data_IF_300357262336
#
_entry.id   IF_300357262336
#
_cell.length_a   1.000
_cell.length_b   1.000
_cell.length_c   1.000
_cell.angle_alpha   90.00
_cell.angle_beta   90.00
_cell.angle_gamma   90.00
#
_symmetry.space_group_name_H-M   'P 1'
#
loop_
_entity.id
_entity.type
_entity.pdbx_description
1 polymer ?
#
# COMPACT_ATOMS: atom_id res chain seq x y z
N UNK A 1 2.86 31.42 -10.85
CA UNK A 1 3.77 30.69 -10.49
C UNK A 1 5.14 31.02 -9.73
N UNK A 2 5.71 31.63 -8.47
CA UNK A 2 6.84 31.86 -7.79
C UNK A 2 7.48 30.37 -7.94
N UNK A 3 8.94 30.84 -9.07
CA UNK A 3 9.82 29.56 -8.90
C UNK A 3 10.08 29.36 -7.60
N UNK A 4 10.13 27.98 -7.18
CA UNK A 4 10.93 27.59 -6.01
C UNK A 4 12.08 27.81 -5.40
N UNK A 5 11.80 28.89 -4.76
CA UNK A 5 13.00 29.69 -4.30
C UNK A 5 13.99 28.34 -3.65
N UNK A 6 15.45 28.26 -4.03
CA UNK A 6 16.05 27.25 -3.36
C UNK A 6 16.27 27.26 -2.01
N UNK A 7 15.28 26.40 -1.61
CA UNK A 7 15.72 26.08 -0.44
C UNK A 7 15.75 24.62 -0.84
N UNK A 8 17.38 24.43 -1.00
CA UNK A 8 17.61 22.86 -1.60
C UNK A 8 16.80 21.85 -0.44
N UNK A 9 16.44 21.10 -1.83
CA UNK A 9 15.91 19.60 -1.53
C UNK A 9 16.94 18.62 -0.61
N UNK A 10 17.31 18.95 0.77
CA UNK A 10 18.44 18.60 1.37
C UNK A 10 18.02 16.98 1.84
N UNK A 11 18.46 16.19 1.01
CA UNK A 11 18.44 14.95 1.21
C UNK A 11 18.57 14.64 2.41
N UNK A 12 19.35 15.30 3.35
CA UNK A 12 19.40 15.13 4.91
C UNK A 12 17.94 14.60 5.76
N UNK A 13 17.37 16.34 5.33
CA UNK A 13 15.96 16.02 6.24
C UNK A 13 15.17 14.55 5.62
N UNK A 14 14.89 14.25 4.23
CA UNK A 14 14.41 13.45 3.83
C UNK A 14 14.88 12.29 4.69
N UNK A 15 15.92 11.87 4.94
CA UNK A 15 16.34 10.62 5.00
C UNK A 15 16.15 10.88 6.80
N UNK A 16 16.33 11.79 7.38
CA UNK A 16 15.97 12.17 8.52
C UNK A 16 14.08 11.92 9.29
N UNK A 17 13.63 12.54 8.62
CA UNK A 17 11.88 12.12 8.55
C UNK A 17 11.95 10.55 8.43
N UNK A 18 12.13 9.71 7.49
CA UNK A 18 12.18 8.62 6.82
C UNK A 18 12.77 7.49 7.89
N UNK A 19 13.68 8.03 8.84
CA UNK A 19 14.30 7.35 9.84
C UNK A 19 13.58 7.26 10.88
N UNK A 20 12.60 8.74 11.31
CA UNK A 20 11.84 8.68 12.26
C UNK A 20 10.29 7.88 12.27
N UNK A 21 9.83 7.85 10.63
CA UNK A 21 8.74 7.12 10.75
C UNK A 21 9.24 5.41 10.36
N UNK A 22 10.70 5.05 10.41
CA UNK A 22 11.14 3.87 10.31
C UNK A 22 11.36 3.34 11.92
N UNK A 23 10.88 4.26 12.93
CA UNK A 23 11.46 3.80 14.02
C UNK A 23 10.24 3.24 14.46
N UNK A 24 9.26 4.11 14.51
CA UNK A 24 7.61 3.19 14.41
C UNK A 24 7.05 2.25 14.02
N UNK A 25 7.70 2.00 12.47
CA UNK A 25 7.37 0.76 11.82
C UNK A 25 8.31 -0.53 12.43
N UNK A 26 9.99 -0.29 12.53
CA UNK A 26 10.69 -1.18 13.48
C UNK A 26 10.16 -2.08 14.64
N UNK A 27 10.14 -0.92 15.59
CA UNK A 27 9.89 -1.15 17.13
C UNK A 27 8.50 -0.88 17.34
N UNK A 28 7.32 -0.92 16.36
CA UNK A 28 5.90 -1.04 16.50
C UNK A 28 5.58 -0.49 18.38
N UNK A 29 5.85 0.34 17.88
CA UNK A 29 5.40 1.02 19.94
C UNK A 29 3.43 0.89 20.19
N UNK A 30 3.10 1.03 18.74
CA UNK A 30 1.35 0.67 18.80
C UNK A 30 1.26 -0.85 19.39
N UNK A 31 1.84 -1.59 19.58
CA UNK A 31 1.73 -3.20 19.28
C UNK A 31 0.97 -3.60 18.61
N UNK A 32 0.65 -3.31 17.48
CA UNK A 32 -0.50 -3.69 16.14
C UNK A 32 0.76 -4.49 15.63
N UNK A 33 1.66 -5.11 15.63
CA UNK A 33 2.66 -6.28 14.82
C UNK A 33 2.51 -7.43 15.68
N UNK A 34 2.28 -7.40 17.57
CA UNK A 34 1.76 -7.96 18.30
C UNK A 34 0.58 -8.36 18.57
N UNK A 35 -0.72 -7.93 17.40
CA UNK A 35 -2.24 -8.39 17.29
C UNK A 35 -1.89 -9.64 16.83
N UNK A 36 -3.15 -10.15 17.52
CA UNK A 36 -3.37 -11.63 16.02
C UNK A 36 -3.27 -11.88 15.14
N UNK A 37 -2.92 -10.20 14.30
CA UNK A 37 -2.92 -10.28 12.36
C UNK A 37 -1.01 -10.11 13.08
N UNK A 38 -0.38 -10.26 13.38
CA UNK A 38 1.21 -9.71 13.49
C UNK A 38 2.28 -10.34 14.36
N UNK A 39 3.22 -11.62 13.38
CA UNK A 39 4.48 -11.03 13.30
C UNK A 39 5.19 -11.13 12.31
N UNK A 40 4.47 -12.05 11.38
CA UNK A 40 5.21 -13.17 10.12
C UNK A 40 5.79 -14.31 10.27
N UNK A 41 5.32 -14.52 11.67
CA UNK A 41 5.92 -15.52 11.94
C UNK A 41 5.07 -17.15 11.77
N UNK A 42 3.91 -16.55 10.47
CA UNK A 42 3.26 -18.29 10.26
C UNK A 42 2.05 -18.10 10.35
N UNK A 43 1.45 -17.30 11.76
CA UNK A 43 -0.18 -17.51 12.00
C UNK A 43 -0.54 -15.95 11.90
N UNK A 44 -1.38 -15.46 10.88
CA UNK A 44 -2.06 -14.68 10.97
C UNK A 44 -3.58 -14.83 11.75
N UNK A 45 -4.30 -14.59 12.50
CA UNK A 45 -5.52 -14.23 12.80
C UNK A 45 -7.12 -14.47 12.01
N UNK A 46 -6.45 -14.26 10.81
CA UNK A 46 -7.45 -13.99 9.69
C UNK A 46 -8.06 -15.41 9.72
N UNK A 47 -9.33 -15.53 9.81
CA UNK A 47 -10.24 -16.98 8.86
C UNK A 47 -9.63 -17.69 8.16
N UNK A 48 -8.63 -17.02 6.71
CA UNK A 48 -8.44 -17.50 5.79
C UNK A 48 -7.68 -16.83 5.43
N UNK A 49 -6.41 -16.07 6.37
CA UNK A 49 -4.90 -15.89 5.46
C UNK A 49 -3.82 -15.36 6.37
N UNK A 50 -3.59 -16.60 7.34
CA UNK A 50 -2.11 -16.78 7.54
C UNK A 50 -1.46 -17.34 6.64
N UNK A 51 -1.82 -17.39 5.38
CA UNK A 51 -0.88 -18.17 3.91
C UNK A 51 -0.14 -17.27 3.03
N UNK A 52 -0.37 -16.20 2.98
CA UNK A 52 0.14 -15.21 2.37
C UNK A 52 1.70 -14.57 1.89
N UNK A 53 2.04 -14.52 3.33
CA UNK A 53 4.02 -14.31 3.61
C UNK A 53 4.58 -15.87 3.39
N UNK A 54 3.60 -16.86 4.66
CA UNK A 54 4.47 -18.18 4.15
C UNK A 54 4.46 -18.71 2.76
N UNK A 55 3.79 -18.77 1.49
CA UNK A 55 3.92 -18.91 0.38
C UNK A 55 5.35 -18.37 -0.13
N UNK A 56 5.43 -17.03 0.21
CA UNK A 56 7.09 -16.08 -0.02
C UNK A 56 7.80 -16.74 0.24
N UNK A 57 7.87 -16.92 1.70
CA UNK A 57 9.10 -17.69 2.53
C UNK A 57 9.81 -19.11 1.84
N UNK A 58 8.69 -19.96 1.75
CA UNK A 58 8.55 -21.41 1.29
C UNK A 58 9.11 -21.75 -0.49
N UNK A 59 8.32 -20.30 -1.22
CA UNK A 59 9.11 -20.76 -2.38
C UNK A 59 10.23 -19.74 -2.37
N UNK A 60 11.05 -19.11 -1.39
CA UNK A 60 12.36 -18.76 -1.41
C UNK A 60 13.15 -19.65 -1.00
N UNK A 61 12.47 -20.53 -0.25
CA UNK A 61 13.36 -21.52 1.14
C UNK A 61 13.55 -22.78 -0.21
N UNK A 62 12.86 -23.33 -1.07
CA UNK A 62 12.61 -24.19 -2.34
C UNK A 62 14.04 -23.66 -3.18
N UNK A 63 13.26 -22.18 -3.94
CA UNK A 63 14.61 -21.83 -4.70
C UNK A 63 15.83 -22.01 -4.35
N UNK A 64 16.60 -21.58 -2.97
CA UNK A 64 17.61 -21.70 -2.62
C UNK A 64 18.47 -22.60 -2.07
N UNK A 65 17.52 -23.13 -1.25
CA UNK A 65 18.17 -24.81 -0.95
C UNK A 65 17.65 -26.60 -1.30
N UNK A 66 16.83 -26.09 -2.90
CA UNK A 66 17.10 -27.18 -3.82
C UNK A 66 17.93 -26.76 -4.70
N UNK A 67 19.00 -27.00 -5.20
CA UNK A 67 19.82 -26.78 -6.48
C UNK A 67 19.87 -26.76 -7.83
N UNK A 68 18.39 -27.08 -7.98
CA UNK A 68 17.72 -27.67 -9.68
C UNK A 68 16.36 -26.74 -10.33
N UNK A 69 16.21 -26.04 -9.35
CA UNK A 69 14.60 -25.80 -9.88
C UNK A 69 14.63 -24.04 -8.94
N UNK A 70 14.24 -23.45 -10.19
CA UNK A 70 13.78 -22.07 -10.37
C UNK A 70 12.33 -21.67 -10.21
N UNK A 71 11.55 -21.96 -9.36
CA UNK A 71 9.96 -21.46 -9.65
C UNK A 71 9.46 -20.48 -9.73
N UNK A 72 9.28 -19.94 -11.09
CA UNK A 72 8.56 -18.48 -11.25
C UNK A 72 7.26 -18.17 -10.68
N UNK A 73 6.48 -19.66 -10.17
CA UNK A 73 5.37 -19.60 -9.36
C UNK A 73 5.68 -19.75 -7.68
N UNK A 74 4.38 -19.26 -7.26
CA UNK A 74 4.09 -20.13 -5.19
C UNK A 74 4.34 -21.01 -5.56
N UNK A 75 4.65 -21.23 -4.36
CA UNK A 75 4.31 -22.92 -4.24
C UNK A 75 3.86 -23.47 -2.72
N UNK A 76 3.03 -24.48 -2.25
CA UNK A 76 2.33 -24.73 -1.28
C UNK A 76 3.17 -25.84 -0.70
N UNK A 77 3.49 -26.41 0.40
CA UNK A 77 4.44 -27.36 0.93
C UNK A 77 3.48 -28.11 1.62
N UNK A 78 3.66 -29.50 1.68
CA UNK A 78 3.28 -30.40 2.23
C UNK A 78 2.45 -30.07 4.11
N UNK A 79 1.17 -30.31 4.14
CA UNK A 79 0.86 -29.81 5.12
C UNK A 79 -0.27 -28.93 5.48
N UNK A 80 -0.06 -28.14 4.32
CA UNK A 80 -0.77 -26.71 4.52
C UNK A 80 -2.22 -27.08 4.93
N UNK A 81 -2.58 -28.23 4.31
CA UNK A 81 -4.16 -28.25 4.95
C UNK A 81 -4.75 -28.34 6.24
N UNK A 82 -3.53 -28.45 6.44
CA UNK A 82 -3.32 -28.66 8.40
C UNK A 82 -3.05 -27.80 9.08
N UNK A 83 -2.66 -26.54 8.84
CA UNK A 83 -2.32 -25.41 9.29
C UNK A 83 -0.99 -25.70 9.48
N UNK A 84 0.07 -26.50 9.19
CA UNK A 84 1.14 -26.74 9.09
C UNK A 84 2.20 -25.90 7.79
N UNK A 85 2.81 -24.82 8.29
CA UNK A 85 3.02 -23.80 7.70
C UNK A 85 5.06 -24.04 7.61
N UNK A 86 5.36 -25.44 8.06
CA UNK A 86 6.69 -25.38 8.20
C UNK A 86 7.10 -25.49 6.78
N UNK A 87 8.72 -25.68 5.97
CA UNK A 87 8.94 -25.63 4.65
C UNK A 87 9.40 -27.46 4.91
N UNK A 88 8.73 -28.47 3.65
CA UNK A 88 9.18 -29.34 3.41
C UNK A 88 9.95 -29.65 2.09
N UNK A 89 11.21 -30.20 1.67
CA UNK A 89 11.79 -30.44 0.69
C UNK A 89 10.65 -31.22 -0.24
N UNK A 90 10.14 -32.12 0.22
CA UNK A 90 9.58 -33.60 -0.27
C UNK A 90 7.49 -33.23 -0.35
N UNK A 91 7.43 -32.85 -1.42
CA UNK A 91 5.69 -33.15 -1.67
C UNK A 91 5.39 -31.45 -1.63
N UNK A 92 5.31 -30.43 -2.77
CA UNK A 92 5.22 -29.58 -3.16
C UNK A 92 3.72 -28.85 -4.27
N UNK A 93 2.70 -28.63 -4.00
CA UNK A 93 2.21 -27.73 -5.05
C UNK A 93 2.30 -26.94 -5.93
N UNK A 94 2.04 -26.48 -6.97
CA UNK A 94 1.98 -25.15 -7.43
C UNK A 94 1.10 -24.08 -7.18
N UNK A 95 0.80 -23.08 -7.35
CA UNK A 95 0.17 -22.13 -6.86
C UNK A 95 -0.68 -21.36 -7.86
N UNK A 96 -0.70 -21.61 -8.79
CA UNK A 96 -1.14 -20.75 -9.89
C UNK A 96 -2.09 -19.22 -9.86
N UNK A 97 -2.53 -19.30 -8.96
CA UNK A 97 -3.66 -17.66 -8.48
C UNK A 97 -2.74 -16.55 -8.77
N UNK A 98 -1.67 -15.97 -8.40
CA UNK A 98 -0.56 -15.22 -8.57
C UNK A 98 0.87 -15.55 -9.05
N UNK A 99 1.70 -14.34 -9.84
CA UNK A 99 2.88 -14.64 -10.04
C UNK A 99 4.34 -14.61 -9.49
N UNK A 100 3.32 -14.04 -7.56
CA UNK A 100 4.62 -13.39 -6.31
C UNK A 100 6.52 -13.38 -6.92
N UNK A 101 6.44 -12.28 -8.21
CA UNK A 101 7.65 -12.22 -8.87
C UNK A 101 8.92 -11.95 -7.77
N UNK A 102 8.30 -11.16 -6.54
CA UNK A 102 9.07 -10.45 -5.53
C UNK A 102 10.25 -11.77 -4.56
N UNK A 103 10.23 -12.91 -4.83
CA UNK A 103 10.48 -14.01 -4.34
C UNK A 103 11.25 -14.25 -5.50
N UNK A 104 11.74 -14.01 -6.65
CA UNK A 104 12.74 -13.92 -7.64
C UNK A 104 13.69 -12.95 -6.80
N UNK A 105 13.95 -11.58 -7.20
CA UNK A 105 14.96 -11.05 -6.66
C UNK A 105 15.79 -11.60 -5.46
N UNK A 106 14.40 -11.83 -4.39
CA UNK A 106 15.10 -12.33 -2.82
C UNK A 106 15.87 -13.60 -3.11
N UNK A 107 15.42 -14.59 -3.55
CA UNK A 107 16.27 -15.37 -4.18
C UNK A 107 17.60 -15.40 -4.81
N UNK A 108 17.89 -14.29 -6.02
CA UNK A 108 18.47 -14.29 -6.21
C UNK A 108 20.22 -13.74 -5.53
N UNK A 109 19.47 -12.44 -4.50
CA UNK A 109 20.04 -11.82 -3.51
C UNK A 109 20.75 -13.60 -2.51
N UNK A 110 19.75 -14.23 -1.89
CA UNK A 110 19.99 -15.68 -1.02
C UNK A 110 21.28 -16.19 -1.74
N UNK A 111 21.03 -16.40 -2.71
CA UNK A 111 21.88 -17.74 -3.38
C UNK A 111 23.35 -16.71 -4.22
N UNK A 112 23.65 -15.22 -4.04
CA UNK A 112 24.72 -14.82 -4.17
C UNK A 112 25.12 -14.69 -3.22
N UNK A 113 24.47 -14.39 -1.84
CA UNK A 113 25.10 -14.61 -0.80
C UNK A 113 25.26 -15.77 0.05
N UNK A 114 25.40 -16.98 -0.27
CA UNK A 114 25.42 -18.35 0.13
C UNK A 114 24.45 -18.36 1.18
N UNK A 115 23.41 -17.96 0.90
CA UNK A 115 22.30 -18.02 2.46
C UNK A 115 22.03 -20.04 2.27
N UNK A 116 22.72 -20.71 2.50
CA UNK A 116 22.62 -22.25 2.16
C UNK A 116 21.81 -23.04 3.63
N UNK A 117 20.91 -22.50 4.17
CA UNK A 117 20.48 -23.17 5.41
C UNK A 117 19.28 -22.45 5.73
N UNK A 118 18.33 -22.92 6.20
CA UNK A 118 16.99 -22.34 7.31
C UNK A 118 17.02 -21.23 7.80
N UNK A 119 18.02 -21.35 9.00
CA UNK A 119 18.16 -20.52 9.88
C UNK A 119 18.58 -19.06 9.54
N UNK A 120 19.53 -19.37 8.34
CA UNK A 120 20.40 -18.28 7.94
C UNK A 120 19.21 -17.60 6.67
N UNK A 121 17.93 -18.07 6.29
CA UNK A 121 17.09 -17.77 5.65
C UNK A 121 16.28 -16.71 6.48
N UNK A 122 15.70 -17.41 7.51
CA UNK A 122 14.90 -16.97 8.54
C UNK A 122 15.46 -15.58 8.87
N UNK A 123 16.67 -15.26 9.10
CA UNK A 123 17.35 -13.80 9.56
C UNK A 123 17.62 -12.85 8.35
N UNK A 124 17.30 -13.80 6.89
CA UNK A 124 17.19 -12.50 5.53
C UNK A 124 16.43 -12.67 5.09
N UNK A 125 15.24 -13.39 6.17
CA UNK A 125 13.55 -12.80 5.80
C UNK A 125 13.47 -11.78 6.70
N UNK A 126 14.12 -11.41 8.06
CA UNK A 126 13.66 -10.27 8.98
C UNK A 126 14.50 -9.17 8.46
N UNK A 127 16.00 -9.29 7.82
CA UNK A 127 16.60 -8.08 6.99
C UNK A 127 15.30 -7.72 5.67
N UNK A 128 14.63 -8.47 4.93
CA UNK A 128 13.72 -8.22 4.19
C UNK A 128 12.78 -7.60 4.97
N UNK A 129 12.29 -7.67 5.65
CA UNK A 129 10.82 -7.24 6.05
C UNK A 129 11.30 -5.33 6.84
N UNK A 130 12.69 -5.46 7.03
CA UNK A 130 13.17 -4.10 7.61
C UNK A 130 13.44 -3.54 6.60
N UNK A 131 13.69 -4.05 4.80
CA UNK A 131 13.79 -3.15 4.35
C UNK A 131 12.12 -2.59 3.07
N UNK A 132 11.28 -3.85 3.46
CA UNK A 132 9.96 -3.18 3.15
C UNK A 132 9.62 -2.42 3.68
N UNK A 133 9.67 -2.39 4.98
CA UNK A 133 9.31 -1.18 6.32
C UNK A 133 10.08 0.34 5.82
N UNK A 134 11.21 0.02 5.53
CA UNK A 134 12.56 1.37 5.34
C UNK A 134 11.44 2.10 3.91
N UNK A 135 11.18 1.21 3.08
CA UNK A 135 10.66 1.50 1.41
C UNK A 135 9.80 2.33 1.72
N UNK A 136 8.43 1.44 2.66
CA UNK A 136 7.34 2.07 2.46
C UNK A 136 7.28 3.39 3.46
N UNK A 137 7.85 3.26 4.70
CA UNK A 137 8.32 4.73 5.21
C UNK A 137 8.64 5.93 4.55
N UNK A 138 9.81 5.26 4.07
CA UNK A 138 10.06 6.60 2.97
C UNK A 138 9.53 6.99 1.74
N UNK A 139 8.81 6.03 1.24
CA UNK A 139 7.97 6.01 0.19
C UNK A 139 6.79 7.09 0.51
N UNK A 140 5.62 6.82 1.82
CA UNK A 140 5.13 8.05 2.23
C UNK A 140 5.76 8.78 2.77
N UNK A 141 6.36 9.45 4.01
CA UNK A 141 6.93 10.52 3.87
C UNK A 141 7.40 11.78 2.80
N UNK A 142 7.89 10.90 1.87
CA UNK A 142 8.07 11.71 0.64
C UNK A 142 7.03 12.02 -0.30
N UNK A 143 5.70 11.44 -0.11
CA UNK A 143 4.84 11.57 -0.72
C UNK A 143 4.02 13.13 0.25
N UNK A 144 3.98 12.88 1.23
CA UNK A 144 3.58 14.15 2.32
C UNK A 144 4.74 15.30 2.27
N UNK A 145 5.55 15.07 2.35
CA UNK A 145 6.73 16.32 1.68
C UNK A 145 6.46 16.75 0.42
N UNK A 146 6.49 16.16 -0.51
CA UNK A 146 6.24 16.82 -1.69
C UNK A 146 4.90 17.27 -1.72
N UNK A 147 3.90 17.18 -0.83
CA UNK A 147 2.85 17.58 -0.73
C UNK A 147 2.77 19.11 -0.51
N UNK A 148 3.28 18.85 0.95
CA UNK A 148 3.40 20.21 1.61
C UNK A 148 4.49 20.71 0.59
N UNK A 149 5.57 20.86 -0.21
CA UNK A 149 6.32 21.56 -1.06
C UNK A 149 5.54 22.04 -2.01
N UNK A 150 4.69 21.39 -2.59
CA UNK A 150 3.95 21.55 -3.79
C UNK A 150 2.63 22.30 -3.24
N UNK A 151 2.11 22.87 -2.36
CA UNK A 151 1.25 23.42 -1.97
C UNK A 151 1.80 24.54 -0.95
N UNK A 152 3.31 24.67 -0.82
CA UNK A 152 3.33 25.67 0.03
C UNK A 152 3.02 25.84 1.29
N UNK A 153 2.97 24.56 2.35
CA UNK A 153 2.53 24.37 3.65
C UNK A 153 4.09 24.22 4.57
N UNK A 154 3.80 24.86 5.71
CA UNK A 154 4.87 24.59 6.59
C UNK A 154 4.39 23.66 7.66
N UNK A 155 4.37 21.83 7.52
CA UNK A 155 3.87 21.30 8.13
C UNK A 155 4.68 20.56 7.88
N UNK A 156 5.89 20.25 7.41
CA UNK A 156 6.57 19.06 6.96
C UNK A 156 7.03 18.16 7.83
N UNK A 157 7.35 18.82 8.75
CA UNK A 157 7.87 18.29 10.14
C UNK A 157 6.73 17.55 10.24
N UNK A 158 5.70 17.18 10.46
CA UNK A 158 4.20 16.13 10.78
C UNK A 158 4.31 15.01 9.87
N UNK A 159 4.96 14.91 8.61
CA UNK A 159 4.92 13.92 7.23
C UNK A 159 5.12 12.39 8.25
N UNK A 160 6.77 12.66 8.64
CA UNK A 160 7.26 11.35 9.29
C UNK A 160 6.44 10.63 10.34
N UNK A 161 5.10 11.75 11.63
CA UNK A 161 4.51 11.29 12.80
C UNK A 161 3.10 10.69 12.05
N UNK A 162 2.75 11.28 10.53
CA UNK A 162 1.38 10.88 10.27
C UNK A 162 1.75 9.52 9.45
N UNK A 163 2.69 9.17 8.48
CA UNK A 163 3.58 8.26 8.81
C UNK A 163 3.35 7.16 9.34
N UNK A 164 4.54 7.19 10.72
CA UNK A 164 4.58 6.27 11.61
C UNK A 164 3.47 5.93 12.38
N UNK A 165 2.42 6.78 12.07
CA UNK A 165 1.45 6.62 13.72
C UNK A 165 0.34 6.34 12.65
N UNK A 166 0.42 5.76 11.52
CA UNK A 166 -0.32 5.05 11.04
C UNK A 166 -0.81 3.07 11.06
N UNK A 167 -1.69 2.83 11.33
CA UNK A 167 -1.74 1.54 11.85
C UNK A 167 -1.57 -0.12 10.83
N UNK A 168 -1.92 0.73 9.60
CA UNK A 168 -2.23 -0.40 8.53
C UNK A 168 -0.85 0.16 7.90
N UNK A 169 0.15 0.52 7.80
CA UNK A 169 1.54 0.53 7.68
C UNK A 169 2.40 0.03 8.29
N UNK A 170 1.92 0.32 9.06
CA UNK A 170 3.05 -0.26 10.48
C UNK A 170 2.47 -1.87 10.08
N UNK A 171 1.15 -2.77 10.45
CA UNK A 171 1.14 -3.73 10.37
C UNK A 171 1.56 -4.28 8.68
N UNK A 172 1.76 -4.06 7.92
CA UNK A 172 1.60 -3.48 6.31
C UNK A 172 3.50 -4.14 5.71
N UNK A 173 3.83 -3.22 6.70
CA UNK A 173 5.18 -2.67 6.53
C UNK A 173 6.07 -4.10 6.88
N UNK A 174 5.74 -5.02 7.76
CA UNK A 174 6.15 -6.00 7.97
C UNK A 174 5.79 -7.40 7.46
N UNK A 175 4.62 -6.84 6.52
CA UNK A 175 4.74 -8.40 5.72
C UNK A 175 5.75 -8.54 4.39
N UNK A 176 6.23 -9.84 3.77
CA UNK A 176 6.99 -9.85 2.83
C UNK A 176 6.02 -10.27 1.52
N UNK A 177 4.95 -10.67 1.76
CA UNK A 177 3.54 -11.04 0.81
C UNK A 177 3.59 -9.48 -0.31
N UNK A 178 3.15 -8.50 0.58
CA UNK A 178 2.50 -7.35 0.39
C UNK A 178 3.75 -6.47 -0.46
N UNK A 179 4.63 -6.32 -0.35
CA UNK A 179 6.09 -5.78 -0.62
C UNK A 179 5.30 -3.92 -0.73
N UNK A 180 4.71 -3.66 0.27
CA UNK A 180 3.95 -2.40 0.61
C UNK A 180 4.17 -1.46 -0.36
N UNK A 181 5.34 -0.80 -0.36
CA UNK A 181 6.07 -0.01 -0.67
C UNK A 181 5.70 0.17 -2.25
N UNK A 182 5.71 -0.90 -3.03
CA UNK A 182 5.16 -0.86 -4.67
C UNK A 182 3.95 0.13 -4.70
N UNK A 183 2.91 -0.68 -4.08
CA UNK A 183 1.70 0.56 -4.14
C UNK A 183 1.59 1.82 -4.33
N UNK A 184 2.64 2.44 -3.92
CA UNK A 184 3.09 4.09 -3.23
C UNK A 184 3.55 4.45 -4.24
N UNK A 185 4.95 3.37 -5.19
CA UNK A 185 5.54 3.92 -5.84
C UNK A 185 5.27 4.52 -7.54
N UNK A 186 4.12 4.32 -8.01
CA UNK A 186 4.07 4.66 -9.06
C UNK A 186 3.01 6.32 -8.64
N UNK A 187 2.66 6.66 -7.97
CA UNK A 187 1.63 7.73 -7.08
C UNK A 187 2.76 8.87 -6.64
N UNK A 188 4.22 8.15 -5.74
CA UNK A 188 5.52 8.75 -5.23
C UNK A 188 5.94 9.65 -6.40
N UNK A 189 6.22 8.80 -7.53
CA UNK A 189 6.95 8.90 -8.79
C UNK A 189 6.51 10.22 -9.23
N UNK A 190 4.86 9.88 -9.68
CA UNK A 190 3.88 10.82 -10.28
C UNK A 190 4.31 12.43 -9.62
N UNK A 191 4.17 12.20 -8.99
CA UNK A 191 3.90 13.62 -7.58
C UNK A 191 5.17 14.58 -7.51
N UNK A 192 6.24 13.29 -7.45
CA UNK A 192 8.23 14.04 -7.76
C UNK A 192 8.04 14.80 -9.64
N UNK A 193 7.71 13.76 -10.24
CA UNK A 193 8.09 14.53 -11.52
C UNK A 193 7.12 15.69 -12.08
N UNK A 194 5.45 15.59 -11.36
CA UNK A 194 4.80 16.46 -11.76
C UNK A 194 5.29 18.22 -11.13
N UNK A 195 5.93 17.92 -10.11
CA UNK A 195 6.32 19.04 -9.06
C UNK A 195 7.85 19.57 -9.60
N UNK A 196 8.68 18.47 -10.13
CA UNK A 196 9.79 19.03 -10.78
C UNK A 196 9.97 19.34 -12.27
N UNK A 197 8.83 18.59 -13.11
CA UNK A 197 9.07 18.82 -14.78
C UNK A 197 8.13 19.51 -15.01
N UNK A 198 6.51 19.29 -14.33
CA UNK A 198 5.57 19.94 -14.63
C UNK A 198 4.90 18.66 -15.67
N UNK A 199 5.40 17.93 -15.88
CA UNK A 199 4.82 16.31 -16.38
C UNK A 199 4.94 14.69 -15.78
N UNK A 200 4.75 13.90 -16.23
CA UNK A 200 5.17 12.69 -15.43
C UNK A 200 5.26 11.28 -16.89
N UNK A 201 6.37 10.51 -16.34
CA UNK A 201 6.96 9.74 -17.71
C UNK A 201 5.57 8.45 -17.48
N UNK A 202 4.71 8.39 -18.44
CA UNK A 202 3.80 7.25 -18.67
C UNK A 202 4.26 5.63 -18.67
N UNK A 203 5.37 5.42 -19.55
CA UNK A 203 5.89 4.14 -19.02
C UNK A 203 6.90 4.27 -17.98
N UNK A 204 7.13 4.49 -17.40
CA UNK A 204 8.06 4.52 -16.06
C UNK A 204 6.59 4.61 -15.23
N UNK A 205 5.35 4.76 -14.72
CA UNK A 205 4.37 4.37 -14.30
C UNK A 205 3.81 3.34 -14.77
N UNK A 206 3.73 2.67 -15.84
CA UNK A 206 3.02 1.52 -16.33
C UNK A 206 4.09 0.73 -15.59
N UNK A 207 5.27 0.80 -15.90
CA UNK A 207 6.30 -0.34 -15.46
C UNK A 207 6.29 -0.24 -14.20
N UNK A 208 6.49 0.79 -12.95
CA UNK A 208 5.66 0.29 -11.98
C UNK A 208 5.18 -0.28 -11.72
N UNK A 209 3.53 0.22 -12.55
CA UNK A 209 2.15 -0.72 -12.34
C UNK A 209 2.47 -2.42 -12.59
N UNK A 210 3.44 -2.36 -13.49
CA UNK A 210 3.54 -4.13 -13.96
C UNK A 210 4.15 -4.38 -12.69
N UNK A 211 5.30 -4.08 -12.19
CA UNK A 211 6.39 -4.37 -10.88
C UNK A 211 5.44 -5.03 -9.42
N UNK A 212 3.98 -3.75 -9.49
CA UNK A 212 3.40 -4.00 -8.46
C UNK A 212 2.34 -5.73 -8.78
N UNK A 213 1.77 -5.45 -10.20
CA UNK A 213 0.67 -6.94 -10.16
C UNK A 213 1.56 -7.74 -10.27
N UNK A 214 2.93 -8.30 -10.41
CA UNK A 214 3.51 -9.13 -11.00
C UNK A 214 3.89 -9.55 -8.89
N UNK A 215 3.58 -8.54 -8.28
CA UNK A 215 3.76 -9.37 -7.09
C UNK A 215 2.30 -9.96 -6.61
N UNK A 216 1.17 -9.19 -6.93
CA UNK A 216 -0.19 -9.52 -6.89
C UNK A 216 -1.58 -8.50 -7.75
N UNK A 217 -2.36 -9.29 -7.64
CA UNK A 217 -3.49 -8.56 -8.29
C UNK A 217 -4.55 -8.08 -7.34
N UNK A 218 -4.14 -8.19 -5.68
CA UNK A 218 -5.09 -7.19 -4.64
C UNK A 218 -4.58 -5.73 -4.66
N UNK A 219 -5.83 -5.21 -4.08
CA UNK A 219 -5.65 -3.39 -4.22
C UNK A 219 -5.65 -2.51 -6.00
N UNK A 220 -6.05 -3.28 -7.00
CA UNK A 220 -5.81 -2.93 -8.03
C UNK A 220 -6.28 -1.46 -8.44
N UNK A 221 -7.69 -1.64 -7.80
CA UNK A 221 -8.73 -0.46 -7.90
C UNK A 221 -8.03 0.69 -7.21
N UNK A 222 -7.33 0.41 -5.92
CA UNK A 222 -6.79 1.29 -5.20
C UNK A 222 -5.60 2.04 -5.65
N UNK A 223 -5.08 1.01 -6.53
CA UNK A 223 -3.66 1.49 -7.37
C UNK A 223 -3.77 2.67 -8.08
N UNK A 224 -4.85 1.79 -9.13
CA UNK A 224 -4.63 3.14 -10.27
C UNK A 224 -5.49 4.05 -9.25
N UNK A 225 -6.93 4.31 -8.49
CA UNK A 225 -7.24 5.58 -8.00
C UNK A 225 -6.19 6.26 -7.51
N UNK A 226 -5.43 6.13 -6.61
CA UNK A 226 -4.21 6.17 -5.77
C UNK A 226 -3.20 7.12 -6.80
N UNK A 227 -2.69 6.50 -7.75
CA UNK A 227 -1.74 7.09 -8.85
C UNK A 227 -2.89 8.46 -9.68
N UNK A 228 -3.74 7.73 -9.77
CA UNK A 228 -4.83 8.93 -10.37
C UNK A 228 -4.55 10.59 -9.60
N UNK A 229 -5.33 10.18 -8.44
CA UNK A 229 -5.80 11.09 -7.21
C UNK A 229 -4.39 11.81 -7.33
N UNK A 230 -2.92 11.13 -7.43
CA UNK A 230 -1.63 11.80 -6.93
C UNK A 230 -1.50 12.84 -8.49
N UNK A 231 -1.82 12.20 -9.32
CA UNK A 231 -1.60 13.05 -11.13
C UNK A 231 -2.53 14.35 -10.75
N UNK A 232 -3.50 13.89 -9.89
CA UNK A 232 -4.86 15.35 -9.90
C UNK A 232 -4.02 16.43 -9.35
N UNK A 233 -3.68 15.90 -7.86
CA UNK A 233 -3.45 16.70 -6.98
C UNK A 233 -2.48 17.43 -7.76
N UNK A 234 -1.07 16.72 -7.74
CA UNK A 234 0.15 17.76 -8.50
C UNK A 234 -0.03 17.83 -9.96
N UNK A 235 -0.69 18.04 -10.79
CA UNK A 235 -1.15 18.04 -11.81
C UNK A 235 -1.31 20.07 -11.81
N UNK A 236 -0.68 20.89 -12.53
CA UNK A 236 -0.80 22.04 -12.53
C UNK A 236 -2.18 22.47 -13.33
N UNK A 237 -2.74 23.74 -13.14
CA UNK A 237 -4.24 24.23 -14.63
C UNK A 237 -5.32 23.88 -13.80
N UNK A 238 -6.26 23.69 -14.61
CA UNK A 238 -7.25 23.89 -14.53
C UNK A 238 -8.29 22.45 -14.16
N UNK A 239 -9.51 22.25 -13.68
CA UNK A 239 -10.25 21.06 -13.43
C UNK A 239 -10.03 20.20 -14.86
N UNK A 240 -10.17 20.17 -15.86
CA UNK A 240 -9.83 19.81 -17.21
C UNK A 240 -8.58 19.60 -17.23
N UNK A 241 -7.94 19.87 -17.28
CA UNK A 241 -6.52 19.73 -16.96
C UNK A 241 -5.94 18.29 -16.27
N UNK A 242 -5.93 18.74 -14.84
CA UNK A 242 -6.28 17.81 -14.18
C UNK A 242 -6.85 16.67 -13.94
N UNK A 243 -8.22 16.40 -14.94
CA UNK A 243 -9.10 14.91 -15.14
C UNK A 243 -8.20 14.45 -16.00
N UNK A 244 -7.73 15.18 -17.21
CA UNK A 244 -7.17 14.48 -18.79
C UNK A 244 -5.98 13.98 -17.80
N UNK A 245 -5.22 14.12 -17.40
CA UNK A 245 -3.86 13.99 -16.69
C UNK A 245 -3.91 13.04 -15.84
N UNK A 246 -5.16 12.82 -14.83
CA UNK A 246 -5.36 11.74 -14.35
C UNK A 246 -6.05 10.53 -14.87
N UNK A 247 -7.06 10.55 -15.91
CA UNK A 247 -7.67 9.52 -16.58
C UNK A 247 -6.37 9.35 -17.37
N UNK A 248 -5.35 9.94 -17.54
CA UNK A 248 -3.87 9.22 -18.60
C UNK A 248 -3.26 7.92 -17.24
N UNK A 249 -2.99 8.73 -15.90
CA UNK A 249 -2.36 8.15 -15.20
C UNK A 249 -2.90 6.80 -15.09
N UNK A 250 -4.78 6.85 -14.53
CA UNK A 250 -5.55 5.52 -14.62
C UNK A 250 -5.56 4.50 -15.52
N UNK A 251 -5.29 4.98 -16.81
CA UNK A 251 -4.88 4.26 -18.24
C UNK A 251 -3.60 3.48 -18.14
N UNK A 252 -2.73 4.09 -17.36
CA UNK A 252 -1.57 3.46 -17.66
C UNK A 252 -1.33 2.19 -16.53
N UNK A 253 -2.22 2.67 -15.20
CA UNK A 253 -1.97 1.23 -14.56
C UNK A 253 -2.59 -0.27 -15.23
N UNK A 254 -4.02 0.43 -15.52
CA UNK A 254 -5.02 -0.66 -16.54
C UNK A 254 -4.01 -1.23 -17.40
N UNK A 255 -3.06 -0.53 -18.12
CA UNK A 255 -2.54 -1.66 -19.59
C UNK A 255 -1.17 -2.21 -18.78
N UNK A 256 -0.85 -1.62 -17.41
CA UNK A 256 -0.04 -2.51 -16.12
C UNK A 256 -0.62 -3.61 -16.23
N UNK A 257 -1.68 -3.45 -15.48
CA UNK A 257 -2.39 -4.75 -15.13
C UNK A 257 -2.60 -5.42 -16.64
N UNK A 258 -3.48 -5.12 -17.56
CA UNK A 258 -3.39 -6.36 -18.66
C UNK A 258 -1.94 -6.83 -19.06
N UNK A 259 -0.61 -6.09 -19.37
CA UNK A 259 0.69 -6.78 -19.80
C UNK A 259 1.00 -7.81 -18.33
N UNK A 260 0.89 -7.59 -16.55
CA UNK A 260 0.80 -8.37 -16.25
C UNK A 260 0.25 -9.34 -16.11
N UNK A 261 -1.31 -9.51 -16.22
CA UNK A 261 -1.95 -10.49 -17.04
C UNK A 261 -1.64 -11.92 -17.86
N UNK A 262 -0.44 -10.66 -19.08
CA UNK A 262 -0.01 -11.82 -20.18
C UNK A 262 0.70 -12.21 -19.47
N UNK A 263 2.08 -11.68 -19.15
CA UNK A 263 3.20 -12.21 -18.12
C UNK A 263 2.84 -13.30 -17.38
N UNK A 264 1.82 -13.51 -16.57
CA UNK A 264 1.09 -14.17 -15.92
C UNK A 264 0.88 -15.65 -16.80
N UNK A 265 0.60 -15.31 -17.98
CA UNK A 265 -0.50 -16.69 -18.81
C UNK A 265 1.23 -17.31 -19.03
N UNK A 266 1.99 -16.69 -19.77
CA UNK A 266 3.06 -17.11 -19.90
C UNK A 266 3.91 -17.62 -18.78
N UNK A 267 3.90 -17.13 -17.71
CA UNK A 267 4.56 -18.37 -16.52
C UNK A 267 3.55 -19.86 -16.67
N UNK A 268 2.36 -19.14 -16.21
CA UNK A 268 1.64 -20.60 -16.26
C UNK A 268 1.72 -21.39 -17.48
N UNK A 269 2.03 -21.19 -18.85
CA UNK A 269 2.01 -21.54 -20.20
C UNK A 269 3.86 -22.72 -20.05
N UNK A 270 4.39 -21.71 -19.26
CA UNK A 270 6.19 -21.97 -19.29
C UNK A 270 6.23 -23.28 -18.55
N UNK A 271 5.67 -23.13 -17.52
CA UNK A 271 5.70 -24.27 -15.87
C UNK A 271 4.95 -25.56 -16.30
N UNK A 272 4.20 -25.56 -17.13
CA UNK A 272 3.21 -27.06 -17.69
C UNK A 272 2.71 -26.41 -19.11
N UNK A 273 3.78 -27.26 -19.94
CA UNK A 273 3.86 -27.09 -21.71
C UNK A 273 2.58 -27.88 -21.93
N UNK A 274 1.85 -28.99 -20.76
CA UNK A 274 0.64 -29.75 -21.45
C UNK A 274 -0.91 -29.02 -21.98
N UNK A 275 -0.83 -27.82 -20.96
CA UNK A 275 -1.77 -27.04 -20.94
C UNK A 275 -1.71 -26.36 -22.39
N UNK A 276 -2.96 -26.02 -22.97
CA UNK A 276 -3.51 -25.51 -24.33
C UNK A 276 -3.06 -24.09 -23.55
N UNK A 277 -2.86 -23.06 -24.70
CA UNK A 277 -2.93 -21.76 -24.30
C UNK A 277 -4.50 -20.98 -23.96
N UNK A 278 -5.28 -21.84 -24.20
CA UNK A 278 -6.90 -21.87 -24.06
C UNK A 278 -6.98 -21.98 -22.76
N UNK A 279 -6.71 -23.13 -22.28
CA UNK A 279 -6.95 -23.28 -20.68
C UNK A 279 -6.04 -22.56 -19.91
N UNK A 280 -4.89 -22.19 -20.21
CA UNK A 280 -3.90 -21.46 -19.46
C UNK A 280 -4.93 -19.79 -19.42
N UNK A 281 -5.34 -19.93 -20.06
CA UNK A 281 -6.22 -18.33 -20.63
C UNK A 281 -7.38 -18.31 -19.31
N UNK A 282 -7.91 -19.54 -19.49
CA UNK A 282 -9.78 -19.76 -18.73
C UNK A 282 -8.66 -19.89 -17.48
N UNK A 283 -7.91 -20.97 -16.74
CA UNK A 283 -7.71 -20.39 -15.33
C UNK A 283 -6.91 -19.28 -15.11
N UNK A 284 -5.61 -18.25 -16.04
CA UNK A 284 -5.49 -17.27 -15.48
C UNK A 284 -7.08 -16.03 -15.00
N UNK A 285 -7.92 -16.51 -15.96
CA UNK A 285 -8.83 -15.36 -16.04
C UNK A 285 -10.30 -15.80 -14.48
N UNK A 286 -10.10 -16.82 -14.51
CA UNK A 286 -10.90 -17.53 -13.20
C UNK A 286 -10.37 -17.16 -12.07
N UNK A 287 -8.76 -17.39 -11.85
CA UNK A 287 -8.27 -17.05 -10.90
C UNK A 287 -8.27 -15.42 -10.39
N UNK A 288 -8.11 -14.46 -11.77
CA UNK A 288 -8.25 -13.21 -11.41
C UNK A 288 -9.34 -12.68 -10.97
N UNK A 289 -10.30 -13.57 -11.57
CA UNK A 289 -11.72 -13.08 -11.39
C UNK A 289 -12.24 -13.55 -9.54
N UNK A 290 -11.72 -14.38 -9.25
CA UNK A 290 -12.13 -15.55 -7.66
C UNK A 290 -11.48 -13.82 -7.12
N UNK A 291 -10.20 -13.03 -7.37
CA UNK A 291 -9.09 -12.57 -6.31
C UNK A 291 -10.08 -11.20 -6.71
N UNK A 292 -10.53 -10.22 -7.72
CA UNK A 292 -11.02 -9.36 -8.19
C UNK A 292 -12.92 -9.08 -7.55
N UNK A 293 -13.38 -10.17 -8.57
CA UNK A 293 -14.47 -9.51 -8.71
C UNK A 293 -15.60 -10.85 -7.97
N UNK A 294 -15.63 -11.66 -7.18
CA UNK A 294 -16.23 -13.27 -6.29
C UNK A 294 -17.19 -12.29 -5.21
N UNK A 295 -17.83 -12.78 -5.04
CA UNK A 295 -19.37 -12.72 -3.79
C UNK A 295 -19.04 -14.02 -3.00
N UNK A 296 -18.42 -14.95 -3.49
CA UNK A 296 -18.68 -16.35 -2.79
C UNK A 296 -17.96 -16.45 -1.39
N UNK A 297 -18.90 -17.18 -0.45
CA UNK A 297 -18.70 -18.01 0.75
C UNK A 297 -18.29 -16.38 1.59
N UNK A 298 -18.73 -15.46 1.17
CA UNK A 298 -19.11 -14.21 2.25
C UNK A 298 -20.26 -13.29 2.31
N UNK A 299 -20.68 -12.45 3.44
CA UNK A 299 -21.49 -11.55 3.60
C UNK A 299 -22.19 -11.13 2.51
N UNK A 300 -23.82 -11.17 2.03
CA UNK A 300 -23.56 -10.18 0.96
C UNK A 300 -23.79 -8.66 1.17
N UNK A 301 -23.49 -8.20 0.30
CA UNK A 301 -23.80 -6.27 0.22
C UNK A 301 -24.79 -5.51 0.86
N UNK A 302 -24.75 -4.68 2.08
CA UNK A 302 -25.78 -4.41 2.50
C UNK A 302 -26.79 -5.29 3.59
N UNK A 303 -26.04 -6.26 3.50
CA UNK A 303 -26.75 -7.40 4.80
C UNK A 303 -26.39 -6.80 5.97
N UNK A 304 -27.06 -7.60 7.03
CA UNK A 304 -26.94 -7.17 8.22
C UNK A 304 -25.54 -7.93 9.09
N UNK A 305 -24.93 -9.30 8.23
CA UNK A 305 -23.94 -9.73 8.71
C UNK A 305 -22.73 -9.03 8.05
N UNK A 306 -22.84 -8.35 6.83
CA UNK A 306 -22.18 -6.95 5.95
C UNK A 306 -21.70 -5.76 7.01
N UNK A 307 -22.80 -5.45 7.29
CA UNK A 307 -22.95 -4.13 8.43
C UNK A 307 -21.99 -4.50 9.43
N UNK A 308 -22.35 -5.60 9.93
CA UNK A 308 -21.64 -6.19 11.40
C UNK A 308 -20.31 -5.80 11.09
N UNK A 309 -19.79 -6.72 10.13
CA UNK A 309 -18.49 -7.10 9.96
C UNK A 309 -18.01 -5.62 9.62
N UNK A 310 -18.43 -4.63 8.99
CA UNK A 310 -17.57 -3.41 8.77
C UNK A 310 -17.73 -2.44 9.90
N UNK A 311 -18.98 -2.47 10.67
CA UNK A 311 -18.19 -1.90 12.44
C UNK A 311 -17.18 -2.36 13.39
N UNK A 312 -17.44 -3.77 13.33
CA UNK A 312 -16.39 -4.53 13.72
C UNK A 312 -14.61 -3.59 13.47
N UNK A 313 -14.69 -3.46 11.83
CA UNK A 313 -13.62 -3.44 11.55
C UNK A 313 -13.22 -1.60 11.62
N UNK A 314 -14.79 -0.57 11.57
CA UNK A 314 -14.10 0.56 12.10
C UNK A 314 -13.80 0.91 13.30
N UNK A 315 -14.12 -0.05 14.45
CA UNK A 315 -13.52 0.04 15.82
C UNK A 315 -11.96 0.08 15.66
N UNK A 316 -11.74 -0.81 14.64
CA UNK A 316 -10.23 -0.98 14.84
C UNK A 316 -9.55 0.17 15.17
N UNK A 317 -7.84 0.81 15.21
CA UNK A 317 -7.19 2.06 15.34
C UNK A 317 -6.58 2.04 13.94
N UNK A 318 -6.83 3.62 13.16
CA UNK A 318 -6.39 4.22 12.07
C UNK A 318 -5.06 4.68 12.56
N UNK A 319 -5.16 5.42 13.70
CA UNK A 319 -3.81 6.17 14.21
C UNK A 319 -3.74 5.66 15.70
N UNK A 320 -2.39 5.27 15.99
CA UNK A 320 -1.91 4.99 17.35
C UNK A 320 -0.59 5.98 17.33
N UNK A 321 -0.06 6.19 18.71
CA UNK A 321 1.35 6.85 18.84
C UNK A 321 2.17 5.49 20.06
N UNK A 322 1.28 4.81 20.23
CA UNK A 322 1.67 3.67 21.31
C UNK A 322 0.62 3.08 22.28
N UNK A 323 1.20 1.47 22.24
CA UNK A 323 0.15 0.74 22.61
C UNK A 323 -1.18 1.55 24.15
N UNK A 324 -0.68 2.38 24.69
CA UNK A 324 -1.39 3.06 26.21
C UNK A 324 -1.23 4.32 25.46
N UNK A 325 -0.84 4.90 24.52
CA UNK A 325 -1.13 5.90 23.64
C UNK A 325 -2.45 6.76 23.41
N UNK A 326 -2.30 7.67 22.58
CA UNK A 326 -3.62 8.09 21.69
C UNK A 326 -3.69 7.00 20.71
N UNK A 327 -4.91 6.73 20.86
CA UNK A 327 -5.81 5.74 19.55
C UNK A 327 -6.80 6.56 19.11
N UNK A 328 -7.12 6.19 17.84
CA UNK A 328 -8.05 7.31 17.28
C UNK A 328 -8.21 5.88 16.18
N UNK A 329 -9.73 5.56 16.38
CA UNK A 329 -10.23 4.27 15.62
C UNK A 329 -10.77 4.94 14.22
N UNK A 330 -10.81 4.08 12.97
CA UNK A 330 -11.03 4.44 11.66
C UNK A 330 -12.60 4.75 12.12
N UNK A 331 -13.26 4.76 12.51
CA UNK A 331 -14.76 5.23 12.86
C UNK A 331 -14.87 6.75 12.70
N UNK A 332 -13.21 7.07 14.10
CA UNK A 332 -13.55 8.55 14.15
C UNK A 332 -12.65 9.30 13.27
N UNK A 333 -11.73 9.07 12.50
CA UNK A 333 -11.19 9.39 11.11
C UNK A 333 -12.22 9.68 10.55
N UNK A 334 -13.22 8.80 10.21
CA UNK A 334 -14.40 9.26 8.58
C UNK A 334 -15.10 10.16 9.59
N UNK A 335 -15.56 9.76 10.66
CA UNK A 335 -16.81 11.43 11.24
C UNK A 335 -16.04 12.41 11.13
N UNK A 336 -14.57 12.74 11.72
CA UNK A 336 -13.94 13.81 11.14
C UNK A 336 -13.66 14.63 10.00
N UNK A 337 -13.52 13.24 8.94
CA UNK A 337 -14.14 13.80 7.69
C UNK A 337 -14.92 14.54 7.52
N UNK A 338 -15.98 13.67 7.65
CA UNK A 338 -17.06 13.86 7.32
C UNK A 338 -18.21 15.51 8.15
N UNK A 339 -17.52 15.47 9.19
CA UNK A 339 -18.32 16.82 9.55
C UNK A 339 -17.24 17.84 9.07
N UNK A 340 -15.95 17.86 8.36
CA UNK A 340 -15.17 18.86 8.03
C UNK A 340 -15.59 18.84 6.99
N UNK A 341 -15.80 18.13 6.13
CA UNK A 341 -16.47 18.01 4.96
C UNK A 341 -18.16 19.12 4.89
N UNK A 342 -19.06 18.65 5.45
CA UNK A 342 -20.28 19.85 6.14
C UNK A 342 -19.87 21.04 6.61
N UNK A 343 -18.95 21.49 7.18
CA UNK A 343 -18.50 22.46 7.95
C UNK A 343 -18.09 23.22 6.63
N UNK A 344 -17.32 23.11 5.58
CA UNK A 344 -16.96 23.25 4.39
C UNK A 344 -17.27 23.80 3.29
N UNK A 345 -18.60 22.88 3.28
CA UNK A 345 -19.12 22.50 2.16
C UNK A 345 -19.31 24.19 1.09
N UNK A 346 -19.30 23.58 0.16
CA UNK A 346 -19.07 25.09 -0.86
C UNK A 346 -17.91 26.01 -0.85
N UNK A 347 -17.08 25.81 0.52
CA UNK A 347 -15.70 26.71 0.69
C UNK A 347 -14.74 25.59 -0.15
N UNK A 348 -14.86 24.62 -0.31
CA UNK A 348 -14.02 23.59 -0.47
C UNK A 348 -13.01 23.75 -1.64
N UNK A 349 -11.56 24.66 -1.60
CA UNK A 349 -11.02 24.52 -2.77
C UNK A 349 -10.85 23.22 -3.89
N UNK A 350 -10.17 23.11 -5.19
CA UNK A 350 -10.24 21.84 -6.04
C UNK A 350 -9.21 21.12 -4.91
N UNK A 351 -8.01 20.97 -4.23
CA UNK A 351 -7.25 20.81 -3.18
C UNK A 351 -8.23 19.94 -2.47
N UNK A 352 -9.22 20.08 -1.93
CA UNK A 352 -9.90 19.55 -0.71
C UNK A 352 -11.06 18.66 -1.30
N UNK A 353 -11.44 19.28 -2.30
CA UNK A 353 -12.31 18.39 -3.20
C UNK A 353 -11.68 17.19 -3.58
N UNK A 354 -10.56 17.40 -4.43
CA UNK A 354 -9.94 16.07 -4.76
C UNK A 354 -9.31 15.13 -3.49
N UNK A 355 -9.06 15.64 -2.52
CA UNK A 355 -8.57 14.93 -1.30
C UNK A 355 -10.05 14.15 -0.87
N UNK A 356 -10.75 14.65 -0.47
CA UNK A 356 -12.17 14.39 0.15
C UNK A 356 -12.90 12.84 -1.48
N UNK A 357 -12.93 13.04 -2.03
CA UNK A 357 -13.11 12.54 -3.42
C UNK A 357 -12.52 11.45 -3.24
N UNK A 358 -11.30 11.43 -3.29
CA UNK A 358 -10.31 10.16 -3.35
C UNK A 358 -10.53 9.41 -2.34
N UNK A 359 -10.51 10.08 -0.77
CA UNK A 359 -10.80 9.41 0.47
C UNK A 359 -12.01 8.43 0.43
N UNK A 360 -12.58 8.98 -0.07
CA UNK A 360 -14.62 8.44 0.11
C UNK A 360 -14.33 7.23 -1.23
N UNK A 361 -14.29 8.13 -2.53
CA UNK A 361 -14.15 6.88 -3.35
C UNK A 361 -13.56 6.20 -3.64
N UNK A 362 -11.99 5.90 -2.97
CA UNK A 362 -10.78 5.22 -2.93
C UNK A 362 -11.42 4.07 -1.51
N UNK A 363 -11.85 4.47 -0.55
CA UNK A 363 -12.33 3.81 -0.17
C UNK A 363 -13.60 2.79 -0.60
N UNK A 364 -14.24 3.37 -0.92
CA UNK A 364 -15.21 2.53 -1.66
C UNK A 364 -15.26 1.72 -3.02
N UNK A 365 -14.08 2.08 -3.71
CA UNK A 365 -13.55 1.39 -4.99
C UNK A 365 -13.15 -0.25 -4.45
N UNK A 366 -13.04 -0.76 -3.81
CA UNK A 366 -12.91 -2.22 -3.07
C UNK A 366 -13.93 -3.02 -2.75
N UNK A 367 -15.14 -2.59 -3.08
CA UNK A 367 -16.57 -3.01 -3.08
C UNK A 367 -16.81 -3.29 -4.62
N UNK A 368 -16.11 -3.05 -5.24
CA UNK A 368 -15.79 -2.87 -6.84
C UNK A 368 -14.93 -4.41 -7.54
N UNK A 369 -13.93 -4.69 -6.78
CA UNK A 369 -12.81 -5.53 -7.42
C UNK A 369 -11.48 -5.66 -6.66
N UNK A 370 -12.44 -6.22 -4.94
CA UNK A 370 -11.79 -6.69 -3.88
C UNK A 370 -12.90 -7.50 -3.01
N UNK A 371 -14.04 -7.40 -3.49
CA UNK A 371 -15.20 -7.88 -2.37
C UNK A 371 -14.96 -8.83 -1.84
N UNK A 372 -15.05 -9.73 -1.89
CA UNK A 372 -14.84 -11.19 -1.69
C UNK A 372 -13.55 -11.55 -0.54
N UNK A 373 -12.38 -10.81 -1.01
CA UNK A 373 -11.02 -10.79 -0.79
C UNK A 373 -11.01 -10.31 0.30
N UNK A 374 -11.32 -8.73 0.44
CA UNK A 374 -11.81 -7.99 2.02
C UNK A 374 -12.54 -8.58 2.76
N UNK A 375 -13.59 -8.97 2.60
CA UNK A 375 -14.63 -9.58 3.18
C UNK A 375 -14.16 -11.03 4.22
N UNK A 376 -13.42 -11.41 3.59
CA UNK A 376 -12.69 -12.61 3.52
C UNK A 376 -11.47 -11.96 5.16
N UNK A 377 -10.73 -10.89 4.37
CA UNK A 377 -9.35 -10.73 5.15
C UNK A 377 -9.68 -9.50 5.70
N UNK A 378 -10.20 -9.83 7.26
CA UNK A 378 -10.18 -8.37 7.58
C UNK A 378 -8.66 -7.50 8.29
N UNK A 379 -7.84 -7.74 7.76
CA UNK A 379 -6.48 -7.09 8.25
C UNK A 379 -6.10 -6.20 7.06
N UNK A 380 -6.76 -6.82 5.83
CA UNK A 380 -6.68 -5.67 4.23
C UNK A 380 -7.59 -4.94 5.14
N UNK A 381 -8.56 -4.32 5.52
CA UNK A 381 -9.29 -3.33 5.56
C UNK A 381 -8.45 -2.01 5.98
N UNK A 382 -7.15 -2.26 7.08
CA UNK A 382 -6.39 -1.31 7.53
C UNK A 382 -5.56 -1.07 6.43
N UNK A 383 -5.26 -1.28 5.75
CA UNK A 383 -4.05 -1.21 4.82
C UNK A 383 -4.59 -0.21 3.63
N UNK A 384 -5.98 -0.73 3.18
CA UNK A 384 -7.02 -0.09 2.02
C UNK A 384 -7.08 1.48 2.87
N UNK A 385 -8.18 0.87 4.13
CA UNK A 385 -8.28 2.14 4.70
C UNK A 385 -7.12 3.39 4.88
N UNK A 386 -5.89 3.11 5.45
CA UNK A 386 -4.28 3.65 5.64
C UNK A 386 -4.04 4.22 4.13
N UNK A 387 -4.27 3.78 3.13
CA UNK A 387 -4.08 4.30 1.60
C UNK A 387 -4.82 5.43 1.05
N UNK A 388 -6.17 5.26 1.91
CA UNK A 388 -7.43 5.68 1.00
C UNK A 388 -7.84 6.71 1.82
N UNK A 389 -8.74 6.81 2.87
CA UNK A 389 -9.26 7.46 4.44
C UNK A 389 -8.20 8.47 5.35
N UNK A 390 -6.85 7.26 5.63
CA UNK A 390 -5.95 8.00 6.55
C UNK A 390 -4.93 8.56 5.61
N UNK A 391 -4.63 8.74 4.66
CA UNK A 391 -4.02 9.18 3.54
C UNK A 391 -4.34 10.61 3.35
N UNK A 392 -6.07 10.26 3.01
CA UNK A 392 -6.60 11.53 2.78
C UNK A 392 -6.65 12.95 4.04
N UNK A 393 -7.26 12.16 5.10
CA UNK A 393 -7.18 12.52 6.38
C UNK A 393 -5.78 13.36 6.86
N UNK A 394 -4.01 12.60 6.65
CA UNK A 394 -2.84 13.16 7.00
C UNK A 394 -2.87 14.48 5.94
N UNK A 395 -3.37 14.16 5.07
CA UNK A 395 -3.18 15.74 3.52
C UNK A 395 -4.41 16.61 3.70
N UNK A 396 -5.31 16.36 4.37
CA UNK A 396 -6.49 17.52 5.32
C UNK A 396 -5.42 17.83 6.43
N UNK A 397 -5.22 17.30 7.16
CA UNK A 397 -4.10 17.84 8.76
C UNK A 397 -2.82 18.78 7.99
N UNK A 398 -2.22 18.32 7.19
CA UNK A 398 -0.80 19.28 6.34
C UNK A 398 -1.84 20.49 6.12
N UNK A 399 -2.70 20.57 5.47
CA UNK A 399 -3.48 21.84 4.84
C UNK A 399 -3.71 22.45 5.72
N UNK A 400 -4.53 21.76 7.03
CA UNK A 400 -5.40 22.76 7.57
C UNK A 400 -4.54 23.19 8.97
N UNK A 401 -3.44 21.90 9.32
CA UNK A 401 -2.86 22.77 10.25
C UNK A 401 -1.42 23.65 10.00
N UNK A 402 -1.62 23.93 8.56
CA UNK A 402 -0.32 24.97 7.81
C UNK A 402 -1.20 26.12 8.17
N UNK A 403 -2.80 26.22 8.00
CA UNK A 403 -3.52 27.31 7.69
C UNK A 403 -3.45 27.83 9.37
N UNK A 404 -3.92 27.06 9.91
CA UNK A 404 -3.93 27.40 11.44
C UNK A 404 -2.28 27.79 12.01
N UNK A 405 -1.22 27.43 12.11
CA UNK A 405 -0.04 27.71 12.51
C UNK A 405 -0.01 29.19 11.90
N UNK A 406 -0.22 28.75 10.36
CA UNK A 406 0.20 30.47 9.53
C UNK A 406 -0.53 31.77 10.81
N UNK A 407 -2.10 31.86 10.97
CA UNK A 407 -2.78 32.30 11.65
C UNK A 407 -2.15 32.71 12.99
N UNK A 408 -2.07 31.75 13.64
CA UNK A 408 -1.75 31.74 14.92
C UNK A 408 -0.09 32.79 15.09
N UNK A 409 1.23 32.41 14.04
CA UNK A 409 1.96 33.44 14.07
C UNK A 409 1.73 34.55 13.66
N UNK A 410 0.30 35.14 12.71
CA UNK A 410 -0.29 36.31 12.29
C UNK A 410 -0.50 37.01 13.63
N UNK A 411 -1.11 36.13 14.28
CA UNK A 411 -1.60 37.11 15.96
C UNK A 411 -0.23 37.20 16.45
N UNK A 412 0.30 36.74 16.66
CA UNK A 412 1.61 37.03 17.40
C UNK A 412 2.41 37.87 17.51
N UNK A 413 2.39 38.23 15.86
CA UNK A 413 3.27 38.87 15.14
C UNK A 413 2.23 40.84 15.52
N UNK A 414 1.32 40.76 15.33
CA UNK A 414 0.10 41.49 15.70
C UNK A 414 0.61 42.07 16.92
N UNK A 415 0.35 41.26 17.79
CA UNK A 415 0.97 41.31 19.43
C UNK A 415 2.04 41.97 19.62
N UNK A 416 3.24 41.50 18.97
CA UNK A 416 4.15 42.12 19.54
C UNK A 416 4.04 43.83 19.14
N UNK A 417 3.91 44.24 18.18
CA UNK A 417 3.80 45.48 17.42
C UNK A 417 2.71 46.29 18.44
N UNK A 418 1.91 45.89 19.16
CA UNK A 418 1.50 46.74 20.24
C UNK A 418 1.79 46.82 21.28
N UNK A 419 2.74 45.93 22.14
CA UNK A 419 3.84 46.22 22.76
C UNK A 419 4.72 46.89 22.91
#
# INVERSE_FOLDING_TARGET
>A
MKKLSKREFSLLYLLTYATVAMFFFVFDPQGTSSTAYGSGGGRYADRVDSFSEYIVRNTIKRNVLNNNELSLLPILTKGYNNEDYNYYPDGYQKYYSNPILQTIPATIIAKTLKLNTEKKLDIFFNMLRLINAFLLATSVTCLYFIFCRAHGLNMEFMAPLLAGCSSGFILFSQNLYFASFLIIAPALLAATQLTIRGNFNKSMIAFLGVLYFLRGYEFATILALLTAFSIAIFTPGDIQTKAKSSALGFMMICLAFLISIMIHMAFVWADDRSWSLVDVTRQTFANVRHRTASTSGVPFPFSTKFLATMNERWEHSAFSISSSGLIISEFTIIMLMMIGLIIRLGKLSITERLIYLYGFLGYASWYICAYQHIMWHHMYDWYIFSLTIGLSFSLLLLLYGSIVTQHIHSMYLILQKKG
#
